data_IF_102463381243
#
_entry.id   IF_102463381243
#
_cell.length_a   1.000
_cell.length_b   1.000
_cell.length_c   1.000
_cell.angle_alpha   90.00
_cell.angle_beta   90.00
_cell.angle_gamma   90.00
#
_symmetry.space_group_name_H-M   'P 1'
#
loop_
_entity.id
_entity.type
_entity.pdbx_description
1 polymer ?
#
# COMPACT_ATOMS: atom_id res chain seq x y z
N UNK A 1 -35.56 -15.05 -25.20
CA UNK A 1 -35.37 -14.92 -24.07
C UNK A 1 -36.69 -14.79 -23.20
N UNK A 2 -37.51 -15.43 -22.54
CA UNK A 2 -38.61 -14.79 -21.91
C UNK A 2 -38.19 -13.63 -21.02
N UNK A 3 -39.59 -12.81 -21.04
CA UNK A 3 -39.46 -12.16 -19.89
C UNK A 3 -39.32 -12.42 -18.59
N UNK A 4 -39.75 -13.47 -17.73
CA UNK A 4 -39.40 -13.70 -16.59
C UNK A 4 -37.71 -14.28 -16.72
N UNK A 5 -36.81 -14.62 -17.84
CA UNK A 5 -35.81 -14.76 -17.23
C UNK A 5 -34.73 -13.97 -17.46
N UNK A 6 -35.37 -12.75 -17.90
CA UNK A 6 -34.49 -11.04 -17.76
C UNK A 6 -34.90 -10.62 -16.59
N UNK A 7 -36.08 -11.02 -15.65
CA UNK A 7 -36.29 -10.62 -14.51
C UNK A 7 -35.74 -11.29 -13.55
N UNK A 8 -35.91 -13.02 -13.55
CA UNK A 8 -34.63 -13.56 -12.78
C UNK A 8 -33.19 -13.30 -12.32
N UNK A 9 -32.60 -12.86 -14.03
CA UNK A 9 -31.28 -12.64 -14.22
C UNK A 9 -31.09 -11.22 -13.55
N UNK A 10 -32.21 -10.04 -13.82
CA UNK A 10 -31.66 -8.91 -12.62
C UNK A 10 -32.14 -8.54 -11.37
N UNK A 11 -32.68 -10.01 -10.62
CA UNK A 11 -32.45 -9.79 -9.76
C UNK A 11 -31.71 -10.67 -8.72
N UNK A 12 -30.52 -11.17 -9.57
CA UNK A 12 -29.67 -12.13 -8.88
C UNK A 12 -28.09 -11.12 -9.33
N UNK A 13 -28.48 -9.78 -9.79
CA UNK A 13 -27.17 -9.23 -10.36
C UNK A 13 -26.82 -8.22 -8.75
N UNK A 14 -25.89 -8.49 -8.39
CA UNK A 14 -25.71 -7.80 -7.10
C UNK A 14 -25.03 -5.96 -7.90
N UNK A 15 -25.85 -5.27 -7.57
CA UNK A 15 -25.26 -4.04 -7.37
C UNK A 15 -23.53 -3.66 -6.50
N UNK A 16 -22.57 -3.56 -6.73
CA UNK A 16 -21.42 -3.24 -5.76
C UNK A 16 -20.73 -1.56 -6.11
N UNK A 17 -21.02 -1.21 -5.07
CA UNK A 17 -20.20 0.42 -5.15
C UNK A 17 -18.59 0.46 -4.31
N UNK A 18 -17.43 0.57 -5.12
CA UNK A 18 -16.38 1.16 -4.49
C UNK A 18 -16.48 2.51 -4.03
N UNK A 19 -15.73 2.80 -3.07
CA UNK A 19 -15.32 4.63 -2.85
C UNK A 19 -14.24 4.87 -2.49
N UNK A 20 -13.65 5.72 -3.30
CA UNK A 20 -12.51 5.69 -2.49
C UNK A 20 -11.43 7.25 -3.51
N UNK A 21 -11.16 8.12 -3.41
CA UNK A 21 -10.57 9.35 -3.71
C UNK A 21 -10.33 8.94 -5.65
N UNK A 22 -8.99 8.01 -5.06
CA UNK A 22 -8.11 7.56 -6.31
C UNK A 22 -8.74 5.94 -6.62
N UNK A 23 -9.37 6.03 -8.06
CA UNK A 23 -9.28 4.91 -8.30
C UNK A 23 -8.39 4.40 -9.26
N UNK A 24 -8.50 2.73 -9.05
CA UNK A 24 -8.47 2.23 -8.44
C UNK A 24 -8.34 1.54 -6.74
N UNK A 25 -7.77 3.00 -6.62
CA UNK A 25 -6.68 2.69 -5.34
C UNK A 25 -6.35 1.10 -4.63
N UNK A 26 -6.48 0.60 -3.58
CA UNK A 26 -6.10 -0.61 -3.56
C UNK A 26 -6.93 -1.57 -3.49
N UNK A 27 -8.38 -1.64 -4.30
CA UNK A 27 -9.20 -2.35 -5.13
C UNK A 27 -9.01 -2.87 -5.83
N UNK A 28 -8.07 -2.56 -6.65
CA UNK A 28 -7.78 -2.86 -7.88
C UNK A 28 -7.85 -4.01 -8.36
N UNK A 29 -6.84 -5.21 -7.22
CA UNK A 29 -7.41 -6.96 -7.54
C UNK A 29 -8.78 -7.03 -8.32
N UNK A 30 -9.27 -6.88 -6.51
CA UNK A 30 -10.83 -7.31 -6.71
C UNK A 30 -11.70 -6.77 -7.73
N UNK A 31 -11.44 -5.39 -8.10
CA UNK A 31 -12.53 -4.80 -8.88
C UNK A 31 -12.10 -5.45 -10.66
N UNK A 32 -10.93 -5.58 -10.62
CA UNK A 32 -10.45 -6.29 -12.47
C UNK A 32 -10.92 -7.74 -12.18
N UNK A 33 -11.12 -8.30 -11.07
CA UNK A 33 -11.38 -9.80 -11.12
C UNK A 33 -13.02 -9.69 -11.17
N UNK A 34 -13.53 -9.13 -10.58
CA UNK A 34 -15.66 -8.65 -10.72
C UNK A 34 -15.99 -8.50 -11.93
N UNK A 35 -14.98 -7.55 -12.63
CA UNK A 35 -15.11 -6.93 -13.78
C UNK A 35 -14.42 -7.68 -14.94
N UNK A 36 -13.89 -8.63 -15.12
CA UNK A 36 -13.54 -10.05 -15.93
C UNK A 36 -14.94 -10.66 -16.01
N UNK A 37 -15.59 -11.18 -14.88
CA UNK A 37 -16.48 -11.88 -14.53
C UNK A 37 -18.30 -11.69 -15.13
N UNK A 38 -18.20 -9.62 -15.22
CA UNK A 38 -18.83 -9.60 -15.95
C UNK A 38 -20.64 -9.91 -15.02
N UNK A 39 -20.54 -10.64 -14.25
CA UNK A 39 -21.83 -10.74 -13.74
C UNK A 39 -22.85 -9.69 -12.78
N UNK A 40 -22.19 -8.49 -12.16
CA UNK A 40 -22.62 -8.07 -11.00
C UNK A 40 -22.41 -6.86 -11.77
N UNK A 41 -23.14 -5.26 -11.21
CA UNK A 41 -23.48 -4.40 -11.56
C UNK A 41 -22.36 -3.41 -10.72
N UNK A 42 -21.03 -2.99 -11.78
CA UNK A 42 -19.45 -2.15 -10.54
C UNK A 42 -20.00 -1.08 -10.86
N UNK A 43 -19.64 0.02 -9.65
CA UNK A 43 -19.45 1.26 -9.54
C UNK A 43 -18.89 1.54 -8.48
N UNK A 44 -17.67 2.74 -9.22
CA UNK A 44 -16.91 3.22 -8.66
C UNK A 44 -16.74 4.95 -8.20
N UNK A 45 -17.12 5.24 -6.89
CA UNK A 45 -16.99 6.71 -6.57
C UNK A 45 -15.72 7.50 -6.26
N UNK A 46 -15.53 8.23 -7.30
CA UNK A 46 -13.75 8.69 -7.03
C UNK A 46 -14.05 10.10 -7.64
N UNK A 47 -12.92 10.74 -7.10
CA UNK A 47 -12.78 12.40 -7.21
C UNK A 47 -11.85 11.92 -8.96
N UNK A 48 -11.18 11.24 -9.45
CA UNK A 48 -10.07 11.10 -10.54
C UNK A 48 -11.58 11.22 -12.01
N UNK A 49 -10.66 11.37 -12.80
CA UNK A 49 -11.56 11.68 -14.25
C UNK A 49 -11.21 11.39 -15.44
N UNK A 50 -9.70 11.07 -15.19
CA UNK A 50 -8.66 10.27 -15.72
C UNK A 50 -8.59 9.03 -16.23
N UNK A 51 -9.36 8.24 -14.83
CA UNK A 51 -9.43 6.76 -15.20
C UNK A 51 -10.36 6.16 -15.46
N UNK A 52 -10.61 5.54 -16.13
CA UNK A 52 -11.74 4.47 -16.55
C UNK A 52 -11.26 3.01 -16.30
N UNK A 53 -12.13 2.04 -16.31
CA UNK A 53 -12.07 0.15 -16.22
C UNK A 53 -13.17 0.22 -16.63
N UNK A 54 -12.78 -1.10 -17.61
CA UNK A 54 -13.58 -1.37 -18.72
C UNK A 54 -14.83 -2.27 -17.43
N UNK A 55 -16.24 -2.32 -17.88
CA UNK A 55 -16.79 -2.89 -16.62
C UNK A 55 -17.26 -2.36 -15.09
N UNK A 56 -16.76 -1.20 -15.18
CA UNK A 56 -16.63 -0.69 -14.39
C UNK A 56 -17.11 0.98 -14.37
N UNK A 57 -19.14 1.18 -13.75
CA UNK A 57 -19.27 2.76 -14.05
C UNK A 57 -18.17 3.54 -13.35
N UNK A 58 -17.78 4.54 -13.85
CA UNK A 58 -17.28 5.71 -12.29
C UNK A 58 -18.16 7.02 -12.28
N UNK A 59 -18.49 7.06 -11.23
CA UNK A 59 -19.18 7.82 -10.38
C UNK A 59 -18.19 9.22 -9.98
N UNK A 60 -18.16 10.41 -10.43
CA UNK A 60 -17.02 11.27 -9.95
C UNK A 60 -17.81 12.49 -9.30
N UNK A 61 -17.07 12.75 -8.22
CA UNK A 61 -17.33 13.75 -7.22
C UNK A 61 -16.82 14.69 -7.01
N UNK A 62 -16.87 15.96 -6.64
CA UNK A 62 -15.97 16.71 -6.08
C UNK A 62 -16.00 17.22 -4.28
N UNK A 63 -15.30 17.70 -3.28
CA UNK A 63 -15.22 17.74 -2.15
C UNK A 63 -16.08 19.04 -2.11
N UNK A 64 -16.92 18.87 -1.08
CA UNK A 64 -18.38 20.14 -1.10
C UNK A 64 -17.30 21.44 -0.46
N UNK A 65 -16.37 20.61 0.10
CA UNK A 65 -15.31 22.10 0.63
C UNK A 65 -13.99 21.19 1.08
N UNK A 66 -12.92 22.14 1.43
CA UNK A 66 -11.51 21.61 1.40
C UNK A 66 -11.21 22.40 2.14
N UNK A 67 -10.88 22.16 3.62
CA UNK A 67 -9.91 23.50 4.72
C UNK A 67 -8.56 24.23 4.51
N UNK A 68 -8.86 25.52 4.49
CA UNK A 68 -8.15 26.66 4.42
C UNK A 68 -6.90 26.45 4.95
N UNK A 69 -5.89 26.82 4.62
CA UNK A 69 -4.43 27.09 4.37
C UNK A 69 -4.36 27.72 6.28
N UNK A 70 -5.18 28.28 6.54
CA UNK A 70 -5.51 29.07 8.27
C UNK A 70 -6.07 28.22 9.18
N UNK A 71 -6.77 26.85 8.42
CA UNK A 71 -7.76 26.15 9.53
C UNK A 71 -6.56 25.74 10.45
N UNK A 72 -7.62 25.61 11.83
CA UNK A 72 -7.18 25.06 13.08
C UNK A 72 -6.19 23.90 12.61
N UNK A 73 -5.55 23.54 13.09
CA UNK A 73 -4.49 22.12 12.94
C UNK A 73 -4.89 21.00 13.60
N UNK A 74 -5.63 21.65 14.50
CA UNK A 74 -6.38 19.67 14.85
C UNK A 74 -7.59 19.30 14.55
N UNK A 75 -8.78 20.38 13.77
CA UNK A 75 -9.67 20.14 12.92
C UNK A 75 -9.40 20.03 11.88
N UNK A 76 -8.59 20.58 10.70
CA UNK A 76 -8.08 20.51 9.33
C UNK A 76 -8.39 18.94 8.83
N UNK A 77 -8.17 17.72 9.62
CA UNK A 77 -8.40 16.88 8.57
C UNK A 77 -9.64 16.07 8.67
N UNK A 78 -10.33 16.59 9.55
CA UNK A 78 -12.00 16.61 9.85
C UNK A 78 -12.49 17.65 8.91
N UNK A 79 -12.53 18.66 8.88
CA UNK A 79 -12.82 19.75 8.53
C UNK A 79 -12.98 19.31 6.75
N UNK A 80 -12.06 18.56 6.19
CA UNK A 80 -11.43 18.21 5.35
C UNK A 80 -12.48 17.12 4.60
N UNK A 81 -12.30 16.18 5.38
CA UNK A 81 -13.17 15.05 5.33
C UNK A 81 -14.00 14.88 5.33
N UNK A 82 -15.46 15.51 6.52
CA UNK A 82 -16.25 16.10 6.19
C UNK A 82 -16.98 16.44 4.78
N UNK A 83 -16.13 17.50 4.48
CA UNK A 83 -16.69 18.19 3.08
C UNK A 83 -16.20 17.12 2.18
N UNK A 84 -15.38 16.13 1.72
CA UNK A 84 -15.10 15.08 1.28
C UNK A 84 -16.74 14.18 1.14
N UNK A 85 -17.07 13.37 2.37
CA UNK A 85 -18.00 12.86 2.73
C UNK A 85 -19.32 13.58 2.50
N UNK A 86 -19.08 15.08 2.71
CA UNK A 86 -20.65 15.34 2.04
C UNK A 86 -20.80 15.54 0.35
N UNK A 87 -19.68 15.93 -0.40
CA UNK A 87 -19.76 15.76 -1.65
C UNK A 87 -20.16 14.06 -2.69
N UNK A 88 -19.38 13.25 -1.62
CA UNK A 88 -19.73 11.64 -2.02
C UNK A 88 -21.10 11.62 -2.03
N UNK A 89 -21.45 12.01 -0.86
CA UNK A 89 -23.15 11.93 -0.03
C UNK A 89 -24.10 12.80 -1.35
N UNK A 90 -23.71 14.19 -1.66
CA UNK A 90 -24.50 14.68 -2.49
C UNK A 90 -24.58 14.12 -3.59
N UNK A 91 -23.60 13.37 -4.76
CA UNK A 91 -23.42 13.06 -5.70
C UNK A 91 -23.88 11.45 -5.83
N UNK A 92 -24.04 10.66 -4.76
CA UNK A 92 -24.95 9.64 -4.89
C UNK A 92 -26.29 9.63 -4.47
N UNK A 93 -26.71 10.89 -3.59
CA UNK A 93 -28.41 10.95 -3.73
C UNK A 93 -28.66 11.70 -4.82
N UNK A 94 -28.13 12.54 -5.46
CA UNK A 94 -28.36 12.72 -6.99
C UNK A 94 -28.61 11.63 -8.05
N UNK A 95 -27.74 10.80 -8.33
CA UNK A 95 -27.68 9.27 -8.69
C UNK A 95 -28.92 8.59 -8.18
N UNK A 96 -29.55 8.64 -7.30
CA UNK A 96 -30.70 7.84 -6.80
C UNK A 96 -32.02 8.94 -7.03
N UNK A 97 -31.71 9.82 -6.91
CA UNK A 97 -32.69 10.83 -7.73
C UNK A 97 -33.19 10.68 -9.43
N UNK A 98 -32.39 10.79 -10.04
CA UNK A 98 -32.29 10.88 -11.00
C UNK A 98 -32.16 9.26 -12.37
N UNK A 99 -31.55 8.88 -11.41
CA UNK A 99 -31.65 7.47 -12.11
C UNK A 99 -32.07 6.12 -10.95
N UNK A 100 -32.67 6.45 -10.16
CA UNK A 100 -32.84 5.54 -9.27
C UNK A 100 -32.07 4.55 -8.79
N UNK A 101 -30.66 4.88 -8.92
CA UNK A 101 -29.67 4.21 -8.71
C UNK A 101 -29.42 4.25 -7.19
N UNK A 102 -29.01 2.84 -6.77
CA UNK A 102 -28.60 2.37 -5.02
C UNK A 102 -28.35 0.79 -5.22
N UNK A 103 -27.20 0.92 -4.40
CA UNK A 103 -26.11 -0.31 -4.14
C UNK A 103 -26.97 -1.44 -3.27
N UNK A 104 -26.10 -2.53 -3.62
CA UNK A 104 -26.56 -3.95 -2.57
C UNK A 104 -25.51 -4.05 -1.68
N UNK A 105 -24.24 -2.97 -2.12
CA UNK A 105 -22.96 -2.49 -0.96
C UNK A 105 -22.51 -2.14 -1.14
N UNK A 106 -22.01 -1.36 0.09
CA UNK A 106 -20.55 -0.09 -0.19
C UNK A 106 -19.19 -1.03 0.12
N UNK A 107 -18.10 -0.74 -0.58
CA UNK A 107 -16.42 -0.84 0.08
C UNK A 107 -15.82 0.15 -0.38
N UNK A 108 -15.36 0.60 0.96
CA UNK A 108 -14.55 1.78 0.46
C UNK A 108 -13.67 2.43 1.70
N UNK A 109 -12.84 3.06 1.55
CA UNK A 109 -11.85 3.64 1.80
C UNK A 109 -12.32 4.81 3.20
N UNK A 110 -11.81 4.54 4.40
CA UNK A 110 -12.55 4.97 5.61
C UNK A 110 -11.67 6.55 5.82
N UNK A 111 -10.37 6.56 5.41
CA UNK A 111 -9.61 7.75 5.66
C UNK A 111 -9.67 8.52 5.27
N UNK A 112 -10.30 8.99 4.07
CA UNK A 112 -10.54 10.19 3.35
C UNK A 112 -12.21 10.95 3.84
N UNK A 113 -12.97 10.13 4.61
CA UNK A 113 -14.45 10.70 4.72
C UNK A 113 -15.38 10.51 4.06
N UNK A 114 -15.35 10.19 2.70
CA UNK A 114 -16.21 9.42 1.75
C UNK A 114 -17.50 8.82 2.37
N UNK A 115 -16.88 7.83 3.29
CA UNK A 115 -17.86 6.77 3.94
C UNK A 115 -18.72 7.32 5.11
N UNK A 116 -18.11 8.82 5.61
CA UNK A 116 -19.07 9.36 6.42
C UNK A 116 -20.41 9.49 6.89
N UNK A 117 -21.31 9.31 5.60
CA UNK A 117 -22.40 9.74 5.17
C UNK A 117 -23.38 8.79 4.34
N UNK A 118 -21.98 7.53 4.96
CA UNK A 118 -23.36 6.59 3.53
C UNK A 118 -24.76 5.88 4.00
N UNK A 119 -24.63 5.94 5.39
CA UNK A 119 -25.68 5.46 6.50
C UNK A 119 -26.57 6.45 6.13
N UNK A 120 -26.35 7.84 6.07
CA UNK A 120 -27.59 8.89 5.93
C UNK A 120 -28.32 9.02 4.92
N UNK A 121 -27.50 8.19 3.65
CA UNK A 121 -28.01 7.77 2.40
C UNK A 121 -29.18 6.72 1.99
N UNK A 122 -28.24 5.48 2.43
CA UNK A 122 -29.32 4.62 2.80
C UNK A 122 -28.86 3.42 3.67
N UNK A 123 -29.54 3.45 4.78
CA UNK A 123 -29.35 3.01 6.68
C UNK A 123 -29.22 1.33 6.59
N UNK A 124 -29.80 0.65 5.64
CA UNK A 124 -29.77 -0.68 5.63
C UNK A 124 -28.79 -1.19 4.26
N UNK A 125 -28.47 -0.36 3.62
CA UNK A 125 -27.39 -1.14 2.42
C UNK A 125 -26.20 -0.95 3.28
N UNK A 126 -25.66 -2.49 3.92
CA UNK A 126 -24.32 -2.93 4.32
C UNK A 126 -22.94 -1.84 3.67
N UNK A 127 -21.90 -1.78 4.41
CA UNK A 127 -20.61 -0.91 4.09
C UNK A 127 -19.77 -1.83 4.86
N UNK A 128 -18.37 -2.22 4.02
CA UNK A 128 -17.28 -2.62 4.41
C UNK A 128 -16.73 -1.20 4.34
N UNK A 129 -16.32 -1.02 5.72
CA UNK A 129 -14.85 -0.08 5.72
C UNK A 129 -13.55 -0.53 5.34
N UNK A 130 -12.39 0.11 5.02
CA UNK A 130 -11.24 0.01 4.95
C UNK A 130 -10.64 0.76 5.85
N UNK A 131 -9.83 0.07 6.51
CA UNK A 131 -9.56 1.20 7.96
C UNK A 131 -7.76 0.99 7.62
N UNK A 132 -6.89 1.87 7.17
CA UNK A 132 -5.64 2.06 6.61
C UNK A 132 -4.79 2.32 8.16
N UNK A 133 -5.10 2.92 8.56
CA UNK A 133 -3.85 3.24 9.65
C UNK A 133 -4.99 4.42 10.92
N UNK A 134 -4.34 3.96 12.55
CA UNK A 134 -4.85 4.38 13.41
C UNK A 134 -3.97 5.31 14.12
N UNK A 135 -3.65 6.42 14.53
CA UNK A 135 -2.55 7.40 15.10
C UNK A 135 -2.65 6.79 16.86
N UNK A 136 -1.27 6.50 16.96
CA UNK A 136 -0.73 6.11 18.52
C UNK A 136 0.51 6.85 18.82
N UNK A 137 0.98 7.63 19.73
CA UNK A 137 1.60 8.29 20.43
C UNK A 137 3.16 7.33 20.85
N UNK A 138 2.91 6.21 20.69
CA UNK A 138 3.99 5.18 20.53
C UNK A 138 3.93 3.36 19.83
N UNK A 139 4.96 3.02 19.49
CA UNK A 139 4.55 1.85 18.62
C UNK A 139 4.23 2.03 17.09
N UNK A 140 4.65 3.16 16.81
CA UNK A 140 3.98 3.13 15.29
C UNK A 140 4.68 4.71 14.63
N UNK A 141 4.31 5.34 13.82
CA UNK A 141 5.01 6.77 13.04
C UNK A 141 5.12 7.33 13.95
N UNK A 142 4.63 7.69 14.64
CA UNK A 142 4.72 9.18 15.63
C UNK A 142 5.63 8.92 16.86
N UNK A 143 6.67 9.42 16.52
CA UNK A 143 7.88 9.62 18.02
C UNK A 143 8.82 8.03 17.63
N UNK A 144 8.78 7.90 16.40
CA UNK A 144 9.91 6.87 15.80
C UNK A 144 11.03 7.25 15.72
N UNK A 145 11.10 8.30 14.60
CA UNK A 145 12.35 8.81 14.25
C UNK A 145 13.42 9.48 15.66
N UNK A 146 14.52 9.07 16.07
CA UNK A 146 14.83 10.06 17.04
C UNK A 146 16.06 11.16 16.40
N UNK A 147 16.10 11.47 15.25
CA UNK A 147 16.26 12.27 14.70
C UNK A 147 15.05 13.71 14.54
N UNK A 148 13.59 12.92 14.36
CA UNK A 148 12.72 14.10 14.58
C UNK A 148 11.75 13.78 15.56
N UNK A 149 12.32 14.19 16.76
CA UNK A 149 11.23 13.42 17.90
C UNK A 149 10.09 14.72 17.78
N UNK A 150 9.06 13.95 18.23
CA UNK A 150 7.83 14.79 18.08
C UNK A 150 7.76 15.41 19.40
N UNK A 151 6.98 17.20 19.03
CA UNK A 151 6.91 17.87 19.61
C UNK A 151 6.13 17.41 20.97
N UNK A 152 5.89 18.44 22.01
CA UNK A 152 4.74 18.21 23.40
C UNK A 152 3.17 18.16 22.71
N UNK A 153 2.90 18.75 21.64
CA UNK A 153 1.76 18.55 20.95
C UNK A 153 1.45 17.15 20.00
N UNK A 154 2.71 16.43 19.80
CA UNK A 154 2.39 15.06 18.77
C UNK A 154 1.44 14.33 19.29
N UNK A 155 0.73 14.30 20.69
CA UNK A 155 -0.03 13.71 21.00
C UNK A 155 -1.49 14.15 20.71
N UNK A 156 -1.76 15.46 20.90
CA UNK A 156 -2.91 16.13 20.62
C UNK A 156 -3.35 15.77 18.80
N UNK A 157 -2.14 15.61 18.17
CA UNK A 157 -2.52 16.12 16.86
C UNK A 157 -2.75 14.42 16.29
N UNK A 158 -2.32 13.40 17.08
CA UNK A 158 -2.44 12.39 16.52
C UNK A 158 -3.51 11.82 17.10
N UNK A 159 -4.45 12.55 18.21
CA UNK A 159 -5.58 11.91 18.93
C UNK A 159 -6.99 12.82 17.83
N UNK A 160 -6.44 13.73 17.66
CA UNK A 160 -7.03 14.70 15.90
C UNK A 160 -7.80 13.77 15.10
N UNK A 161 -6.33 13.27 14.80
CA UNK A 161 -6.11 12.59 13.24
C UNK A 161 -7.40 11.17 13.58
N UNK A 162 -7.43 10.90 14.21
CA UNK A 162 -8.41 9.74 14.65
C UNK A 162 -9.79 10.25 14.36
N UNK A 163 -10.17 11.46 14.66
CA UNK A 163 -11.92 11.47 14.32
C UNK A 163 -12.42 11.12 13.26
N UNK A 164 -11.45 10.94 11.93
CA UNK A 164 -12.09 10.61 10.99
C UNK A 164 -12.05 8.81 11.21
N UNK A 165 -11.20 8.16 11.33
CA UNK A 165 -11.62 6.44 11.72
C UNK A 165 -12.30 6.41 12.60
N UNK A 166 -12.46 6.96 13.96
CA UNK A 166 -13.62 6.74 14.74
C UNK A 166 -15.10 7.44 14.24
N UNK A 167 -15.40 8.06 13.31
CA UNK A 167 -16.75 8.96 12.59
C UNK A 167 -16.82 7.45 12.18
N UNK A 168 -15.91 7.63 11.20
CA UNK A 168 -16.34 6.20 10.30
C UNK A 168 -16.54 4.18 10.81
N UNK A 169 -15.77 4.01 12.29
CA UNK A 169 -16.64 3.30 12.74
C UNK A 169 -17.95 3.06 13.44
N UNK A 170 -18.89 4.30 13.04
CA UNK A 170 -20.28 4.14 13.04
C UNK A 170 -20.80 4.11 11.64
N UNK A 171 -20.17 4.37 10.62
CA UNK A 171 -20.47 4.86 9.41
C UNK A 171 -20.50 3.54 8.82
N UNK A 172 -20.04 1.86 9.09
CA UNK A 172 -19.56 0.89 8.96
C UNK A 172 -20.33 -0.25 9.30
N UNK A 173 -20.46 -1.57 8.81
CA UNK A 173 -21.05 -2.43 9.14
C UNK A 173 -19.77 -3.53 9.38
N UNK A 174 -18.72 -4.03 8.49
CA UNK A 174 -17.69 -4.32 8.75
C UNK A 174 -16.34 -3.53 8.15
N UNK A 175 -15.63 -3.49 9.60
CA UNK A 175 -14.11 -3.16 8.64
C UNK A 175 -13.19 -3.89 8.69
N UNK A 176 -12.54 -3.68 7.60
CA UNK A 176 -10.93 -4.07 6.95
C UNK A 176 -10.04 -3.45 7.04
N UNK A 177 -8.88 -4.71 7.25
CA UNK A 177 -7.57 -4.25 7.75
C UNK A 177 -6.53 -4.87 7.22
N UNK A 178 -5.33 -4.91 6.61
CA UNK A 178 -4.71 -5.48 5.85
C UNK A 178 -3.63 -6.54 6.63
N UNK A 179 -3.09 -5.81 8.11
CA UNK A 179 -2.65 -6.59 8.96
C UNK A 179 -3.10 -6.86 10.32
N UNK A 180 -2.43 -7.70 11.25
CA UNK A 180 -2.75 -7.62 12.67
C UNK A 180 -2.19 -6.83 13.22
N UNK A 181 -1.13 -6.01 13.01
CA UNK A 181 -0.32 -5.09 13.74
C UNK A 181 -1.45 -3.89 13.50
N UNK A 182 -1.98 -3.93 12.28
CA UNK A 182 -2.67 -2.55 12.46
C UNK A 182 -3.86 -2.58 12.94
N UNK A 183 -4.82 -3.78 12.79
CA UNK A 183 -5.60 -4.20 13.50
C UNK A 183 -5.86 -3.63 15.00
N UNK A 184 -4.71 -4.17 15.45
CA UNK A 184 -4.19 -3.70 17.09
C UNK A 184 -3.79 -2.36 17.25
N UNK A 185 -3.94 -1.61 16.39
CA UNK A 185 -4.03 -0.05 16.37
C UNK A 185 -4.87 0.22 16.73
N UNK A 186 -6.37 0.58 16.15
CA UNK A 186 -7.13 0.51 16.28
C UNK A 186 -7.90 0.30 17.94
N UNK A 187 -9.09 0.90 18.54
CA UNK A 187 -9.82 0.48 19.99
C UNK A 187 -10.00 -0.89 19.88
N UNK A 188 -9.78 -1.27 21.19
CA UNK A 188 -10.15 -2.83 20.90
C UNK A 188 -11.55 -3.42 21.01
N UNK A 189 -12.55 -2.54 21.26
CA UNK A 189 -13.91 -2.43 21.30
C UNK A 189 -14.12 -2.53 20.14
N UNK A 190 -13.48 -2.16 18.69
CA UNK A 190 -13.84 -2.52 17.21
C UNK A 190 -13.61 -3.84 17.12
N UNK A 191 -12.53 -4.59 17.15
CA UNK A 191 -11.82 -5.75 16.93
C UNK A 191 -12.57 -6.82 16.46
N UNK A 192 -13.68 -7.38 16.78
CA UNK A 192 -14.92 -8.08 16.95
C UNK A 192 -15.50 -7.82 15.12
N UNK A 193 -15.69 -6.30 15.09
CA UNK A 193 -16.31 -5.88 13.84
C UNK A 193 -15.09 -5.56 12.32
N UNK A 194 -13.80 -6.36 13.17
CA UNK A 194 -12.81 -5.94 12.07
C UNK A 194 -12.15 -7.69 11.32
N UNK A 195 -12.23 -7.42 10.30
CA UNK A 195 -11.41 -9.09 9.94
C UNK A 195 -10.08 -8.51 9.15
N UNK A 196 -9.50 -9.48 9.29
CA UNK A 196 -7.71 -9.01 8.71
C UNK A 196 -7.66 -10.04 7.51
N UNK A 197 -7.36 -9.32 6.32
CA UNK A 197 -6.82 -9.93 5.09
C UNK A 197 -5.97 -8.70 4.10
N UNK A 198 -4.69 -8.89 3.75
CA UNK A 198 -4.57 -8.22 3.09
C UNK A 198 -5.38 -8.40 1.50
N UNK A 199 -4.95 -6.88 0.65
CA UNK A 199 -5.45 -6.94 -0.19
C UNK A 199 -4.98 -8.29 -1.57
N UNK A 200 -4.20 -8.99 -1.28
CA UNK A 200 -3.65 -9.83 -1.99
C UNK A 200 -2.32 -9.45 -3.41
N UNK A 201 -1.40 -10.65 -3.55
CA UNK A 201 -0.56 -10.36 -4.29
C UNK A 201 -0.58 -11.53 -5.87
N UNK A 202 -0.64 -11.12 -6.77
CA UNK A 202 -0.59 -11.91 -8.17
C UNK A 202 0.35 -12.81 -8.32
N UNK A 203 0.34 -13.65 -7.05
CA UNK A 203 1.59 -14.56 -7.55
C UNK A 203 1.80 -15.35 -8.42
N UNK A 204 0.57 -15.70 -9.50
CA UNK A 204 0.70 -15.92 -10.53
C UNK A 204 1.31 -15.21 -11.66
N UNK A 205 1.60 -13.81 -11.75
CA UNK A 205 2.23 -13.28 -12.27
C UNK A 205 3.44 -12.54 -12.15
N UNK A 206 3.37 -12.59 -10.47
CA UNK A 206 4.90 -12.16 -10.11
C UNK A 206 5.60 -13.65 -9.99
N UNK A 207 6.17 -13.80 -10.73
CA UNK A 207 6.83 -15.00 -10.50
C UNK A 207 8.68 -14.66 -10.81
N UNK A 208 9.65 -15.11 -10.40
CA UNK A 208 10.78 -15.00 -10.29
C UNK A 208 11.41 -15.72 -11.59
N UNK A 209 12.08 -14.81 -12.45
CA UNK A 209 12.43 -15.04 -14.04
C UNK A 209 14.10 -15.15 -13.99
N UNK A 210 14.74 -16.30 -13.99
CA UNK A 210 16.01 -16.49 -14.14
C UNK A 210 16.06 -15.77 -15.56
N UNK A 211 15.30 -15.55 -17.03
CA UNK A 211 15.97 -14.77 -17.90
C UNK A 211 15.70 -12.93 -17.60
N UNK A 212 15.59 -12.90 -16.75
CA UNK A 212 15.25 -11.50 -16.57
C UNK A 212 16.61 -10.35 -16.66
N UNK A 213 16.40 -9.50 -17.40
CA UNK A 213 17.18 -8.02 -17.41
C UNK A 213 16.88 -6.99 -17.74
N UNK A 214 18.10 -5.87 -17.40
CA UNK A 214 17.20 -4.42 -17.96
C UNK A 214 18.42 -3.76 -18.16
N UNK A 215 18.25 -3.14 -18.95
CA UNK A 215 19.35 -1.89 -19.98
C UNK A 215 19.04 -0.47 -19.24
N UNK A 216 19.86 -0.38 -18.36
CA UNK A 216 20.29 1.15 -18.12
C UNK A 216 21.32 1.85 -19.33
N UNK A 217 20.60 2.95 -20.08
CA UNK A 217 21.42 3.51 -21.23
C UNK A 217 22.65 3.87 -21.05
N UNK A 218 23.31 4.24 -19.60
CA UNK A 218 24.81 4.37 -19.58
C UNK A 218 25.82 3.30 -19.17
N UNK A 219 24.93 1.99 -18.76
CA UNK A 219 25.99 1.28 -18.70
C UNK A 219 26.44 0.03 -19.98
N UNK A 220 25.88 0.45 -21.12
CA UNK A 220 26.02 0.40 -22.45
C UNK A 220 26.20 -1.59 -22.99
N UNK A 221 25.75 -2.24 -21.29
CA UNK A 221 25.00 -3.30 -21.06
C UNK A 221 23.71 -3.89 -20.33
N UNK A 222 23.28 -4.68 -20.57
CA UNK A 222 22.27 -5.38 -19.61
C UNK A 222 23.04 -5.47 -18.20
N UNK A 223 21.96 -5.58 -16.90
CA UNK A 223 22.13 -5.98 -15.82
C UNK A 223 21.04 -6.83 -15.65
N UNK A 224 21.38 -8.41 -15.06
CA UNK A 224 21.49 -9.53 -14.97
C UNK A 224 21.32 -9.75 -13.40
N UNK A 225 20.45 -11.22 -13.22
CA UNK A 225 20.51 -11.98 -11.84
C UNK A 225 22.21 -12.22 -11.19
N UNK A 226 22.72 -12.38 -12.37
CA UNK A 226 24.39 -12.23 -11.88
C UNK A 226 25.11 -11.44 -11.18
N UNK A 227 24.75 -10.37 -12.11
CA UNK A 227 25.54 -8.95 -11.22
C UNK A 227 25.20 -8.96 -9.86
N UNK A 228 25.42 -8.24 -9.36
CA UNK A 228 25.61 -7.62 -8.16
C UNK A 228 24.65 -6.86 -7.75
N UNK A 229 23.41 -6.62 -8.20
CA UNK A 229 22.39 -5.45 -8.19
C UNK A 229 21.46 -5.46 -6.90
N UNK A 230 22.01 -4.42 -5.81
CA UNK A 230 21.40 -3.98 -5.07
C UNK A 230 19.78 -3.22 -5.24
N UNK A 231 18.71 -3.32 -4.94
CA UNK A 231 17.69 -2.66 -5.32
C UNK A 231 17.13 -1.80 -3.68
N UNK A 232 16.12 -0.56 -3.97
CA UNK A 232 15.73 -0.08 -3.15
C UNK A 232 14.37 0.25 -3.36
N UNK A 233 13.07 0.26 -3.11
CA UNK A 233 12.17 0.59 -4.04
C UNK A 233 10.93 1.37 -2.64
N UNK A 234 10.87 2.88 -3.02
CA UNK A 234 9.62 3.32 -2.38
C UNK A 234 9.03 4.38 -2.96
N UNK A 235 7.69 4.60 -2.59
CA UNK A 235 6.74 5.47 -3.56
C UNK A 235 7.45 7.06 -3.38
N UNK A 236 8.29 7.75 -2.71
CA UNK A 236 9.02 8.64 -2.61
C UNK A 236 10.45 8.26 -1.42
N UNK A 237 11.65 8.90 -1.82
CA UNK A 237 12.77 8.99 -1.14
C UNK A 237 12.75 9.59 0.29
N UNK A 238 11.77 9.26 1.50
CA UNK A 238 11.83 10.18 2.27
C UNK A 238 12.24 8.67 3.76
N UNK A 239 12.05 9.60 4.59
CA UNK A 239 12.65 9.19 6.35
C UNK A 239 11.47 8.64 6.81
N UNK A 240 10.33 7.90 6.53
CA UNK A 240 9.74 6.81 6.63
C UNK A 240 10.12 5.83 6.00
N UNK A 241 10.80 5.81 4.92
CA UNK A 241 11.29 4.81 4.64
C UNK A 241 12.40 4.04 4.02
N UNK A 242 13.09 5.05 5.36
CA UNK A 242 14.63 4.66 5.87
C UNK A 242 15.26 5.29 4.65
N UNK A 243 15.40 6.13 3.82
CA UNK A 243 15.85 6.59 2.59
C UNK A 243 17.59 7.14 3.01
N UNK A 244 17.33 7.49 4.14
CA UNK A 244 18.48 8.40 4.70
C UNK A 244 19.69 6.96 5.34
N UNK A 245 19.03 6.21 5.75
CA UNK A 245 19.22 5.14 6.56
C UNK A 245 20.34 4.19 5.34
N UNK A 246 19.56 4.07 4.26
CA UNK A 246 19.82 3.05 2.83
C UNK A 246 21.70 4.35 2.26
N UNK A 247 20.82 5.65 2.46
CA UNK A 247 22.27 6.32 1.88
C UNK A 247 23.32 6.46 2.21
N UNK A 248 23.27 6.39 4.15
CA UNK A 248 24.37 6.46 5.01
C UNK A 248 25.01 5.06 4.93
N UNK A 249 24.38 3.49 4.64
CA UNK A 249 24.95 2.41 4.60
C UNK A 249 25.87 2.34 3.15
N UNK A 250 25.53 3.18 2.06
CA UNK A 250 26.29 2.64 0.86
C UNK A 250 27.97 2.66 0.89
N UNK A 251 28.67 3.88 2.00
CA UNK A 251 29.90 3.91 1.95
C UNK A 251 30.49 2.81 1.92
N UNK A 252 30.01 1.94 2.86
CA UNK A 252 30.58 0.70 3.48
C UNK A 252 30.21 -0.61 2.67
N UNK A 253 28.89 -0.35 2.08
CA UNK A 253 28.25 -1.58 0.90
C UNK A 253 29.53 -0.84 -0.57
N UNK A 254 29.43 0.29 -0.85
CA UNK A 254 30.28 0.01 -2.24
C UNK A 254 31.74 0.07 -1.93
N UNK A 255 32.49 0.13 -0.57
CA UNK A 255 33.79 -0.33 -0.33
C UNK A 255 34.25 -1.50 -0.12
N UNK A 256 33.52 -2.47 0.29
CA UNK A 256 32.90 -3.90 0.18
C UNK A 256 32.84 -4.80 -1.13
N UNK A 257 32.07 -4.17 -1.62
CA UNK A 257 31.56 -4.65 -3.01
C UNK A 257 31.81 -3.60 -4.23
N UNK A 258 33.16 -3.55 -4.71
CA UNK A 258 33.52 -2.75 -5.52
C UNK A 258 32.21 -3.01 -7.08
N UNK A 259 31.82 -4.43 -7.79
CA UNK A 259 30.94 -4.71 -8.50
C UNK A 259 29.86 -4.00 -8.44
N UNK A 260 29.22 -3.74 -7.13
CA UNK A 260 27.84 -3.55 -6.81
C UNK A 260 27.19 -2.49 -7.41
N UNK A 261 25.81 -2.14 -8.06
CA UNK A 261 25.00 -1.44 -8.53
C UNK A 261 24.11 -0.94 -7.67
N UNK A 262 23.70 -0.01 -7.32
CA UNK A 262 22.63 0.73 -5.92
C UNK A 262 21.81 1.09 -7.21
N UNK A 263 20.46 0.50 -7.78
CA UNK A 263 19.41 1.09 -8.25
C UNK A 263 18.08 1.28 -7.19
N UNK A 264 17.79 2.62 -7.24
CA UNK A 264 17.03 3.32 -6.52
C UNK A 264 15.80 3.67 -7.41
N UNK A 265 14.24 3.10 -6.54
CA UNK A 265 13.61 3.74 -7.60
C UNK A 265 11.93 4.29 -6.40
N UNK A 266 11.94 5.03 -7.00
CA UNK A 266 10.72 6.44 -5.79
C UNK A 266 10.76 7.87 -6.81
N UNK A 267 9.88 8.80 -6.16
CA UNK A 267 9.94 9.85 -6.54
C UNK A 267 10.98 10.91 -5.41
N UNK A 268 10.65 12.00 -5.43
CA UNK A 268 11.59 12.81 -4.84
C UNK A 268 10.60 13.81 -3.94
N UNK A 269 9.09 13.22 -3.61
CA UNK A 269 8.64 14.00 -2.92
C UNK A 269 8.14 13.31 -1.66
N UNK A 270 7.40 13.95 -0.57
CA UNK A 270 7.35 13.23 0.92
C UNK A 270 6.30 13.19 1.02
N UNK A 271 5.95 11.71 0.91
CA UNK A 271 4.53 11.44 1.66
C UNK A 271 3.70 11.30 2.81
N UNK A 272 4.83 10.83 4.03
CA UNK A 272 5.07 10.65 5.26
C UNK A 272 6.03 11.35 6.11
N UNK A 273 5.63 12.13 7.34
CA UNK A 273 6.31 12.91 8.06
C UNK A 273 6.96 14.29 7.56
N UNK A 274 8.12 14.58 8.17
CA UNK A 274 8.47 15.84 7.77
C UNK A 274 9.30 16.03 6.37
N UNK A 275 8.73 16.95 5.81
CA UNK A 275 9.88 17.42 4.42
C UNK A 275 11.17 17.97 4.82
N UNK A 276 12.27 17.60 4.03
CA UNK A 276 13.66 18.35 3.91
C UNK A 276 13.25 19.39 3.61
N UNK A 277 14.15 20.49 4.31
CA UNK A 277 14.32 21.56 4.15
C UNK A 277 15.35 22.08 2.64
N UNK A 278 16.28 21.21 2.31
CA UNK A 278 16.95 21.11 1.54
C UNK A 278 16.60 21.65 0.10
N UNK A 279 16.62 22.03 -0.69
CA UNK A 279 16.09 22.87 -2.24
C UNK A 279 16.12 21.07 -3.15
N UNK A 280 16.92 20.14 -2.89
CA UNK A 280 16.87 19.26 -3.69
C UNK A 280 15.87 17.69 -2.86
N UNK A 281 15.18 18.34 -1.76
CA UNK A 281 14.00 17.22 -1.47
C UNK A 281 15.60 16.38 0.04
N UNK A 282 15.14 15.65 0.49
CA UNK A 282 16.11 14.34 1.30
C UNK A 282 17.20 14.13 0.32
N UNK A 283 16.85 13.37 -1.08
CA UNK A 283 18.05 12.94 -1.69
C UNK A 283 18.74 14.40 -1.88
N UNK A 284 18.89 15.27 -2.45
CA UNK A 284 19.97 16.57 -2.06
C UNK A 284 20.85 16.53 -0.95
N UNK A 285 19.60 16.12 0.30
CA UNK A 285 20.40 16.72 1.53
C UNK A 285 21.72 15.27 1.88
N UNK A 286 21.15 14.08 1.32
CA UNK A 286 21.79 12.88 1.61
C UNK A 286 22.66 12.95 0.53
N UNK A 287 23.08 13.53 -0.70
CA UNK A 287 24.21 13.51 -1.89
C UNK A 287 24.92 14.40 -1.30
N UNK A 288 24.40 15.61 -0.67
CA UNK A 288 25.53 16.94 0.15
C UNK A 288 26.27 16.04 1.09
N UNK A 289 25.44 14.95 2.27
CA UNK A 289 25.81 14.58 2.81
C UNK A 289 26.96 13.47 2.63
N UNK A 290 27.22 12.77 1.85
CA UNK A 290 27.75 11.76 1.03
C UNK A 290 28.71 12.43 0.72
N UNK A 291 28.66 13.26 0.04
CA UNK A 291 29.70 14.15 -0.99
C UNK A 291 30.83 13.09 -1.85
N UNK A 292 32.08 13.28 -1.62
CA UNK A 292 33.33 12.33 -2.52
C UNK A 292 32.85 11.02 -1.63
N UNK A 293 32.58 10.33 -0.71
CA UNK A 293 32.25 9.29 -0.16
C UNK A 293 31.86 7.89 -0.82
N UNK A 294 31.60 8.42 -1.67
CA UNK A 294 30.76 7.09 -3.18
C UNK A 294 31.12 7.19 -3.95
N UNK A 295 31.44 6.38 -4.67
CA UNK A 295 31.53 6.34 -6.13
C UNK A 295 29.72 6.55 -7.39
N UNK A 296 29.24 7.59 -7.73
CA UNK A 296 27.73 8.04 -7.94
C UNK A 296 27.51 7.36 -9.16
N UNK A 297 28.97 6.97 -9.89
CA UNK A 297 28.71 6.22 -11.46
C UNK A 297 28.12 4.85 -11.21
N UNK A 298 27.77 4.26 -9.71
CA UNK A 298 27.43 3.01 -9.20
C UNK A 298 26.04 3.13 -8.33
N UNK A 299 25.41 3.94 -8.45
CA UNK A 299 24.62 4.64 -7.88
C UNK A 299 23.18 5.66 -8.82
N UNK A 300 22.32 4.41 -8.82
CA UNK A 300 21.20 4.97 -10.46
C UNK A 300 19.82 5.35 -9.56
N UNK A 301 19.39 6.53 -9.51
CA UNK A 301 17.95 6.94 -9.17
C UNK A 301 17.31 7.02 -10.34
N UNK A 302 16.18 5.72 -10.65
CA UNK A 302 15.61 6.05 -11.60
C UNK A 302 14.14 6.32 -12.05
N UNK A 303 13.60 7.07 -10.60
CA UNK A 303 12.33 8.20 -10.64
C UNK A 303 11.30 6.85 -10.18
N UNK A 304 9.81 7.46 -10.90
CA UNK A 304 8.83 6.72 -10.59
C UNK A 304 9.05 5.70 -12.23
N UNK A 305 9.79 4.40 -12.32
CA UNK A 305 9.13 3.50 -13.15
C UNK A 305 7.82 2.93 -14.16
N UNK A 306 7.52 2.42 -15.16
CA UNK A 306 6.74 1.73 -15.33
C UNK A 306 6.38 0.38 -14.37
N UNK A 307 5.45 -0.37 -13.97
CA UNK A 307 5.29 -1.30 -13.13
C UNK A 307 5.89 -2.53 -13.69
N UNK A 308 6.02 -3.21 -15.39
CA UNK A 308 6.92 -4.03 -15.83
C UNK A 308 8.29 -4.22 -15.57
N UNK A 309 8.75 -2.66 -15.92
CA UNK A 309 10.22 -2.57 -15.36
C UNK A 309 10.71 -2.62 -14.32
N UNK A 310 9.63 -1.98 -13.08
CA UNK A 310 9.69 -2.21 -11.73
C UNK A 310 10.29 -3.76 -11.76
N UNK A 311 9.00 -4.82 -12.09
CA UNK A 311 9.17 -6.29 -11.57
C UNK A 311 10.50 -6.98 -12.60
N UNK A 312 10.99 -6.45 -13.57
CA UNK A 312 12.19 -6.91 -13.77
C UNK A 312 13.34 -6.58 -13.34
N UNK A 313 13.30 -5.40 -12.36
CA UNK A 313 14.38 -4.75 -11.83
C UNK A 313 14.72 -5.61 -10.59
N UNK A 314 13.17 -5.77 -10.14
CA UNK A 314 13.54 -6.62 -8.63
C UNK A 314 13.89 -8.29 -8.99
N UNK A 315 13.39 -9.04 -10.52
CA UNK A 315 13.52 -9.96 -10.58
C UNK A 315 15.15 -10.34 -10.95
N UNK A 316 16.68 -9.04 -11.02
CA UNK A 316 17.40 -9.67 -11.23
C UNK A 316 18.21 -8.76 -10.03
N UNK A 317 17.36 -8.54 -8.85
CA UNK A 317 18.20 -8.28 -7.50
C UNK A 317 18.81 -9.39 -7.13
N UNK A 318 19.95 -9.28 -6.98
CA UNK A 318 20.67 -9.78 -5.50
C UNK A 318 20.20 -9.89 -4.57
N UNK A 319 20.04 -8.45 -4.09
CA UNK A 319 19.65 -7.94 -2.24
C UNK A 319 18.59 -7.27 -2.75
N UNK A 320 17.23 -7.20 -2.17
CA UNK A 320 16.25 -6.22 -2.42
C UNK A 320 16.15 -5.14 -0.76
N UNK A 321 16.45 -4.10 -0.47
CA UNK A 321 16.48 -3.77 0.78
C UNK A 321 15.20 -2.86 0.59
N UNK A 322 14.47 -3.52 1.96
CA UNK A 322 13.17 -2.65 2.51
C UNK A 322 13.14 -2.12 3.65
N UNK A 323 13.11 -0.87 4.02
CA UNK A 323 13.14 0.37 5.21
C UNK A 323 11.96 0.29 4.92
N UNK A 324 11.47 0.68 6.04
CA UNK A 324 9.76 1.66 6.56
C UNK A 324 10.12 1.55 8.34
N UNK A 325 9.43 2.75 8.87
CA UNK A 325 8.77 3.04 10.02
C UNK A 325 7.41 1.76 10.00
N UNK A 326 7.39 1.76 11.32
CA UNK A 326 5.94 1.23 11.71
C UNK A 326 4.97 1.88 10.97
N UNK A 327 4.74 1.21 10.15
CA UNK A 327 3.57 1.86 9.21
C UNK A 327 2.85 1.11 8.51
N UNK A 328 1.65 1.26 7.10
CA UNK A 328 1.34 0.49 6.50
C UNK A 328 2.15 -0.76 5.74
N UNK A 329 2.14 -2.09 5.67
CA UNK A 329 2.90 -2.66 5.08
C UNK A 329 2.85 -2.72 3.60
N UNK A 330 4.17 -2.15 2.74
CA UNK A 330 3.82 -2.26 1.03
C UNK A 330 3.87 -3.12 0.14
N UNK A 331 3.98 -3.10 -0.57
CA UNK A 331 3.02 -4.20 -2.06
C UNK A 331 4.37 -4.32 -2.24
N UNK A 332 5.20 -3.50 -2.38
CA UNK A 332 6.91 -3.83 -3.00
C UNK A 332 7.58 -4.78 -1.82
N UNK A 333 7.23 -5.23 -0.86
CA UNK A 333 7.75 -6.34 0.03
C UNK A 333 7.15 -7.47 -0.57
N UNK A 334 6.00 -7.68 -0.74
CA UNK A 334 5.10 -8.82 -1.02
C UNK A 334 5.59 -9.12 -2.24
N UNK A 335 5.33 -8.26 -3.28
CA UNK A 335 6.02 -8.39 -4.81
C UNK A 335 7.73 -9.04 -5.20
N UNK A 336 8.01 -8.30 -4.11
CA UNK A 336 9.64 -8.61 -3.98
C UNK A 336 9.95 -10.27 -3.62
N UNK A 337 9.49 -10.13 -2.39
CA UNK A 337 9.11 -11.93 -1.63
C UNK A 337 8.81 -12.66 -3.27
N UNK A 338 7.55 -12.62 -3.56
CA UNK A 338 6.82 -13.05 -4.41
C UNK A 338 7.71 -13.87 -5.72
N UNK A 339 8.37 -12.55 -6.18
CA UNK A 339 9.53 -12.96 -7.25
C UNK A 339 10.68 -13.59 -6.93
N UNK A 340 10.91 -13.84 -5.42
CA UNK A 340 11.65 -14.50 -4.92
C UNK A 340 13.31 -13.72 -4.98
N UNK A 341 13.33 -12.37 -4.56
CA UNK A 341 14.24 -11.48 -4.57
C UNK A 341 14.60 -11.95 -2.59
N UNK A 342 15.95 -11.98 -2.12
CA UNK A 342 16.70 -11.90 -1.11
C UNK A 342 16.44 -10.54 -0.81
N UNK A 343 15.77 -10.45 0.31
CA UNK A 343 15.34 -9.26 0.97
C UNK A 343 16.05 -9.20 2.40
N UNK A 344 16.41 -7.61 2.51
CA UNK A 344 16.73 -7.37 3.77
C UNK A 344 15.88 -6.04 4.28
N UNK A 345 15.19 -6.14 5.42
CA UNK A 345 14.46 -5.59 5.73
C UNK A 345 14.45 -4.88 7.49
N UNK A 346 13.59 -3.97 7.33
CA UNK A 346 13.65 -2.96 9.18
C UNK A 346 12.80 -3.70 9.63
N UNK A 347 13.91 -4.34 11.09
CA UNK A 347 13.03 -4.97 12.16
C UNK A 347 11.73 -4.26 12.97
N UNK A 348 10.57 -4.17 12.52
CA UNK A 348 9.61 -3.65 12.90
C UNK A 348 8.50 -4.21 12.71
N UNK A 349 7.21 -4.16 13.62
CA UNK A 349 5.89 -5.25 13.84
C UNK A 349 5.95 -5.30 12.90
N UNK A 350 5.06 -4.52 11.42
CA UNK A 350 4.52 -4.84 10.70
C UNK A 350 5.42 -5.77 9.44
N UNK A 351 6.80 -5.12 9.15
CA UNK A 351 7.14 -6.36 8.83
C UNK A 351 7.52 -7.73 9.32
N UNK A 352 7.33 -8.07 10.71
CA UNK A 352 7.74 -8.87 11.22
C UNK A 352 6.29 -9.96 11.10
N UNK A 353 5.63 -9.39 10.54
CA UNK A 353 4.11 -10.13 9.77
C UNK A 353 4.59 -11.40 9.07
N UNK A 354 5.62 -10.08 7.83
CA UNK A 354 5.40 -11.12 6.85
C UNK A 354 6.77 -11.42 6.51
N UNK A 355 7.63 -11.14 7.27
CA UNK A 355 9.44 -11.66 7.13
C UNK A 355 9.87 -12.46 8.49
N UNK A 356 9.53 -13.69 8.64
CA UNK A 356 10.37 -14.62 10.06
C UNK A 356 11.92 -14.20 9.57
N UNK A 357 12.86 -13.95 10.60
CA UNK A 357 14.46 -13.69 10.17
C UNK A 357 15.09 -14.79 9.84
N UNK A 358 15.79 -15.02 9.15
CA UNK A 358 16.95 -16.02 8.29
C UNK A 358 15.94 -17.26 7.98
N UNK A 359 14.53 -17.00 7.64
CA UNK A 359 13.98 -18.23 7.00
C UNK A 359 13.29 -17.66 5.64
N UNK A 360 12.17 -16.31 5.64
CA UNK A 360 12.03 -15.35 4.54
C UNK A 360 12.73 -14.48 4.00
N UNK A 361 13.22 -13.88 4.87
CA UNK A 361 14.24 -12.96 4.76
C UNK A 361 14.82 -12.57 5.93
N UNK A 362 16.15 -11.52 5.87
CA UNK A 362 16.90 -10.60 6.85
C UNK A 362 16.30 -9.16 7.49
N UNK A 363 16.53 -9.65 9.32
CA UNK A 363 15.90 -8.13 9.95
C UNK A 363 17.08 -7.51 10.47
N UNK A 364 16.63 -6.22 9.86
CA UNK A 364 18.17 -5.47 10.33
C UNK A 364 17.53 -4.10 11.47
N UNK A 365 18.03 -3.64 12.24
CA UNK A 365 17.71 -2.32 13.48
C UNK A 365 17.44 -1.07 12.14
N UNK A 366 16.42 -0.72 12.10
CA UNK A 366 16.42 0.08 11.02
C UNK A 366 17.17 1.80 11.16
N UNK A 367 17.43 2.24 12.52
CA UNK A 367 18.39 3.13 12.81
C UNK A 367 19.87 2.39 12.86
N UNK A 368 20.22 1.50 12.29
CA UNK A 368 21.66 0.72 12.33
C UNK A 368 22.27 0.97 10.66
N UNK A 369 22.49 1.84 9.77
CA UNK A 369 23.15 1.67 8.91
C UNK A 369 24.24 0.96 8.43
N UNK A 370 25.35 0.89 9.26
CA UNK A 370 26.37 0.02 9.65
C UNK A 370 25.88 -1.38 9.77
N UNK A 371 24.95 -2.12 10.19
CA UNK A 371 24.34 -3.39 10.46
C UNK A 371 23.56 -3.63 9.13
N UNK A 372 22.89 -2.90 8.23
CA UNK A 372 22.30 -2.86 7.39
C UNK A 372 23.54 -2.89 6.18
N UNK A 373 24.46 -2.28 6.43
CA UNK A 373 25.66 -2.53 5.54
C UNK A 373 26.14 -4.12 5.34
N UNK A 374 26.42 -4.42 6.39
CA UNK A 374 27.11 -5.93 6.79
C UNK A 374 26.10 -6.76 6.43
N UNK A 375 25.25 -6.84 6.81
CA UNK A 375 23.67 -7.70 6.43
C UNK A 375 24.12 -8.13 4.37
N UNK A 376 23.90 -6.64 3.80
CA UNK A 376 24.01 -6.96 2.32
C UNK A 376 25.12 -7.35 1.60
N UNK A 377 26.09 -6.62 2.34
CA UNK A 377 27.73 -7.22 2.19
C UNK A 377 27.72 -8.61 2.49
N UNK A 378 27.21 -9.15 3.23
CA UNK A 378 27.16 -10.72 3.74
C UNK A 378 26.32 -11.50 2.53
N UNK A 379 25.01 -10.99 2.28
CA UNK A 379 24.08 -11.67 1.54
C UNK A 379 24.85 -11.89 -0.15
N UNK A 380 25.59 -10.59 -0.16
CA UNK A 380 26.02 -10.34 -1.36
C UNK A 380 27.55 -11.54 -1.51
N UNK A 381 28.28 -11.76 -0.33
CA UNK A 381 29.36 -12.27 -0.49
C UNK A 381 29.08 -14.16 0.03
N UNK A 382 28.22 -14.37 0.25
CA UNK A 382 27.85 -15.95 0.62
C UNK A 382 26.43 -16.04 0.26
N UNK A 383 26.23 -16.34 -1.35
CA UNK A 383 24.78 -16.39 -2.02
C UNK A 383 24.49 -17.72 -1.65
N UNK A 384 25.15 -18.21 -1.75
CA UNK A 384 24.64 -19.61 -1.06
C UNK A 384 24.23 -20.17 0.01
N UNK A 385 24.58 -19.23 1.43
CA UNK A 385 23.74 -19.52 2.81
C UNK A 385 22.59 -19.04 3.07
N UNK A 386 22.18 -17.88 2.04
CA UNK A 386 21.39 -17.24 1.85
C UNK A 386 20.11 -17.95 0.64
N UNK A 387 20.59 -18.82 -0.37
CA UNK A 387 20.06 -19.27 -1.32
C UNK A 387 18.19 -20.05 -1.46
N UNK A 388 18.23 -20.39 -0.01
CA UNK A 388 16.80 -21.00 0.65
C UNK A 388 16.00 -19.59 1.00
N UNK A 389 16.07 -18.31 1.15
CA UNK A 389 15.73 -17.43 1.73
C UNK A 389 14.31 -16.92 0.67
N UNK A 390 14.89 -17.10 -0.85
CA UNK A 390 14.17 -16.36 -1.80
C UNK A 390 12.79 -17.04 -2.46
N UNK A 391 12.98 -19.03 -2.16
CA UNK A 391 12.20 -19.95 -2.44
C UNK A 391 11.13 -19.48 -1.18
N UNK A 392 11.94 -19.97 0.19
CA UNK A 392 10.82 -19.57 1.35
C UNK A 392 10.51 -18.48 1.44
N UNK A 393 10.44 -17.40 0.78
CA UNK A 393 9.82 -15.71 1.14
C UNK A 393 8.56 -16.06 -0.02
N UNK A 394 8.72 -16.49 -1.20
CA UNK A 394 7.36 -16.87 -2.07
C UNK A 394 6.64 -18.19 -1.95
N UNK A 395 7.32 -19.36 -1.07
CA UNK A 395 6.51 -20.30 -0.77
C UNK A 395 5.10 -19.14 0.44
N UNK A 396 5.31 -18.59 1.37
CA UNK A 396 5.35 -17.62 2.62
C UNK A 396 4.36 -16.71 1.88
N UNK A 397 4.44 -16.26 1.23
CA UNK A 397 4.00 -14.87 0.21
C UNK A 397 2.45 -16.13 -0.50
N UNK A 398 2.86 -17.08 -1.70
CA UNK A 398 1.73 -17.63 -1.93
C UNK A 398 0.85 -18.32 -1.26
N UNK A 399 1.19 -18.82 0.09
CA UNK A 399 0.39 -19.60 1.10
C UNK A 399 -0.32 -18.39 2.01
N UNK A 400 0.35 -17.40 2.10
CA UNK A 400 -0.45 -16.04 3.14
C UNK A 400 -1.28 -15.13 2.07
N UNK A 401 -0.52 -14.50 0.97
CA UNK A 401 -0.78 -13.55 0.26
C UNK A 401 -1.00 -13.40 -1.05
N UNK A 402 -1.50 -14.89 -1.39
CA UNK A 402 -2.29 -14.96 -2.86
C UNK A 402 -3.00 -14.51 -3.06
N UNK A 403 -3.56 -13.64 -4.25
CA UNK A 403 -4.98 -13.46 -4.63
C UNK A 403 -5.79 -13.81 -4.55
N UNK A 404 -5.53 -14.78 -5.15
CA UNK A 404 -6.36 -16.06 -5.99
C UNK A 404 -7.01 -16.82 -5.39
N UNK A 405 -6.14 -17.27 -4.57
CA UNK A 405 -6.45 -18.32 -3.79
C UNK A 405 -6.44 -18.60 -1.99
N UNK A 406 -6.30 -17.22 -1.54
CA UNK A 406 -6.18 -16.56 -0.37
C UNK A 406 -7.09 -15.41 -0.28
N UNK A 407 -6.64 -14.34 -0.34
CA UNK A 407 -7.07 -13.09 0.14
C UNK A 407 -8.60 -12.97 -0.74
N UNK A 408 -8.90 -13.31 -2.19
CA UNK A 408 -10.16 -13.20 -2.67
C UNK A 408 -11.27 -14.00 -2.34
N UNK A 409 -10.93 -15.71 -1.66
CA UNK A 409 -12.26 -16.23 -1.15
C UNK A 409 -12.53 -15.38 -0.05
N UNK A 410 -11.39 -14.78 1.08
CA UNK A 410 -12.11 -14.34 2.22
C UNK A 410 -12.69 -12.68 2.03
N UNK A 411 -12.20 -11.85 0.98
CA UNK A 411 -13.40 -11.01 0.82
C UNK A 411 -14.25 -11.49 0.17
N UNK A 412 -14.17 -11.92 -0.56
CA UNK A 412 -15.74 -12.52 -1.16
C UNK A 412 -16.59 -12.95 -0.22
N UNK A 413 -16.41 -14.25 0.86
CA UNK A 413 -16.79 -14.71 1.86
C UNK A 413 -17.31 -13.25 2.67
N UNK A 414 -16.36 -12.34 3.10
CA UNK A 414 -17.05 -11.39 4.15
C UNK A 414 -18.48 -9.84 2.95
N UNK A 415 -18.32 -10.40 1.60
CA UNK A 415 -19.25 -9.47 0.93
C UNK A 415 -20.47 -10.23 1.11
N UNK A 416 -20.10 -11.90 1.12
CA UNK A 416 -21.62 -12.79 0.92
C UNK A 416 -21.94 -12.60 2.03
N UNK A 417 -21.43 -12.20 3.41
CA UNK A 417 -21.93 -12.73 4.90
C UNK A 417 -23.06 -11.41 4.62
N UNK A 418 -23.02 -10.06 4.18
CA UNK A 418 -23.66 -9.12 4.46
C UNK A 418 -24.57 -9.25 2.98
N UNK A 419 -24.93 -9.53 2.77
CA UNK A 419 -26.01 -9.53 1.08
C UNK A 419 -27.03 -11.29 1.12
N UNK A 420 -27.89 -10.77 0.62
CA UNK A 420 -28.92 -11.74 0.62
C UNK A 420 -28.30 -12.74 0.02
N UNK A 421 -28.77 -14.25 0.16
CA UNK A 421 -28.03 -15.49 -0.69
C UNK A 421 -28.69 -15.40 -2.36
N UNK A 422 -29.19 -15.04 -2.77
CA UNK A 422 -29.64 -14.60 -4.15
C UNK A 422 -28.53 -13.61 -5.10
N UNK A 423 -28.05 -12.72 -4.08
CA UNK A 423 -26.96 -11.72 -4.83
C UNK A 423 -25.75 -11.97 -4.34
N UNK A 424 -25.54 -12.96 -3.91
CA UNK A 424 -23.93 -13.95 -3.88
C UNK A 424 -23.18 -13.82 -5.01
N UNK A 425 -21.83 -13.62 -4.42
CA UNK A 425 -20.38 -14.20 -5.78
C UNK A 425 -20.43 -15.52 -5.12
N UNK A 426 -20.20 -16.10 -6.74
CA UNK A 426 -19.95 -17.31 -7.02
C UNK A 426 -18.03 -17.09 -7.40
N UNK A 427 -17.13 -18.15 -6.52
CA UNK A 427 -16.25 -17.74 -6.95
C UNK A 427 -15.80 -19.32 -8.32
#
# INVERSE_FOLDING_TARGET
MSQANRQRRGDTVMKLLFVHQNMPGQYREILMWLAAQGEHDLAFLTQRQDVQIKGVRRISYRPHHQAGKDAYGLSKDWETAAGAGLGAALALRALEKDEGYRPDIIIGHTGWGELLFMKEIWPDVPVIGFFEYFYRTSGGLVGFDPDNPPNDQAGFFAKARNTVPYASIESVDLGHVPTYWQRDRFPESFHDRMYVCHYGIRTDRLTPDPGASISLGRLGRALTRDDEVITYVARNMERARGFHIMMRALPRILEARPKARILMIGGNETSYGAESKHPGGLRGEMEEELGDSIDWSRVHFLGKVPYDDLCRIIRISRCHIYLTMPFVLSWSLLEAMSMQATVVAADVAPVREAITHGETGMLVDFFNPEALADQVVDVLARPDTYAHLGPNARAHVVETYDFLTRCLPEHIARINALVPEEKRITL
#
